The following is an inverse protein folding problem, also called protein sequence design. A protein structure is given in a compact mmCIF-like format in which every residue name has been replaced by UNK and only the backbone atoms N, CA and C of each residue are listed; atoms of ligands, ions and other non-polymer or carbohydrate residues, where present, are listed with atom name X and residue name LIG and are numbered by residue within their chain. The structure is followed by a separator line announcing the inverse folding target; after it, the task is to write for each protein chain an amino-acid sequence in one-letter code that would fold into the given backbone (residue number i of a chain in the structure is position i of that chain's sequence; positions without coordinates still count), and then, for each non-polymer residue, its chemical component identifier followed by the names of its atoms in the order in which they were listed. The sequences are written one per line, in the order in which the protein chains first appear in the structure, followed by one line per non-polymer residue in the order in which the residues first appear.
data_IF_160394279377
#
_entry.id   IF_160394279377
#
_cell.length_a   1.000
_cell.length_b   1.000
_cell.length_c   1.000
_cell.angle_alpha   90.00
_cell.angle_beta   90.00
_cell.angle_gamma   90.00
#
_symmetry.space_group_name_H-M   'P 1'
#
loop_
_entity.id
_entity.type
_entity.pdbx_description
1 polymer ?
#
# COMPACT_ATOMS: atom_id res chain seq x y z
N UNK A 1 -4.30 -7.79 -12.33
CA UNK A 1 -2.82 -7.70 -12.90
C UNK A 1 -1.67 -7.47 -11.54
N UNK A 2 -1.48 -8.33 -11.03
CA UNK A 2 -1.02 -8.17 -9.52
C UNK A 2 0.12 -9.45 -9.28
N UNK A 3 1.30 -9.24 -9.01
CA UNK A 3 2.39 -10.24 -9.22
C UNK A 3 2.63 -10.76 -7.65
N UNK A 4 2.98 -11.54 -7.23
CA UNK A 4 4.40 -12.15 -6.13
C UNK A 4 5.32 -13.22 -6.41
N UNK A 5 6.21 -12.59 -5.63
CA UNK A 5 7.96 -13.24 -5.53
C UNK A 5 7.67 -14.80 -4.96
N UNK A 6 8.24 -15.98 -5.53
CA UNK A 6 8.57 -17.22 -4.56
C UNK A 6 10.29 -17.47 -4.15
N UNK A 7 10.14 -17.55 -2.96
CA UNK A 7 11.76 -18.27 -2.71
C UNK A 7 11.46 -20.01 -2.70
N UNK A 8 11.86 -20.59 -3.40
CA UNK A 8 11.99 -22.10 -3.31
C UNK A 8 13.37 -22.74 -2.98
N UNK A 9 13.64 -22.98 -2.07
CA UNK A 9 14.46 -24.38 -2.14
C UNK A 9 14.25 -25.23 -0.91
N UNK A 10 13.45 -26.42 -1.99
CA UNK A 10 13.72 -27.70 -1.02
C UNK A 10 14.91 -28.21 -1.10
N UNK A 11 15.65 -29.20 -0.11
CA UNK A 11 16.10 -30.19 -0.07
C UNK A 11 16.16 -31.30 0.87
N UNK A 12 15.75 -32.53 0.63
CA UNK A 12 15.24 -33.63 1.58
C UNK A 12 16.97 -34.29 2.32
N UNK A 13 17.09 -34.56 3.01
CA UNK A 13 17.23 -35.81 3.31
C UNK A 13 17.02 -36.03 4.72
N UNK A 14 16.64 -37.57 5.68
CA UNK A 14 16.62 -37.88 6.83
C UNK A 14 17.09 -38.58 8.03
N UNK A 15 16.16 -38.70 8.57
CA UNK A 15 16.88 -39.07 10.07
C UNK A 15 17.57 -38.85 11.04
N UNK A 16 17.34 -38.70 12.58
CA UNK A 16 16.93 -39.59 13.35
C UNK A 16 16.52 -38.70 14.58
N UNK A 17 15.61 -39.78 15.60
CA UNK A 17 14.99 -39.50 16.79
C UNK A 17 15.98 -39.73 18.03
N UNK A 18 15.94 -38.21 18.90
CA UNK A 18 16.08 -38.27 20.32
C UNK A 18 15.51 -37.25 21.10
N UNK A 19 14.73 -38.02 21.89
CA UNK A 19 14.08 -36.78 23.29
C UNK A 19 14.84 -36.65 23.79
N UNK A 20 14.48 -35.29 24.10
CA UNK A 20 14.79 -34.76 25.70
C UNK A 20 13.79 -33.21 25.76
N UNK A 21 12.74 -33.27 26.69
CA UNK A 21 11.89 -32.58 27.54
C UNK A 21 12.77 -31.43 27.73
N UNK A 22 11.75 -30.60 27.38
CA UNK A 22 12.00 -28.96 28.54
C UNK A 22 10.92 -27.45 27.40
N UNK A 23 9.36 -28.23 28.07
CA UNK A 23 8.43 -26.66 27.35
C UNK A 23 8.52 -25.84 28.51
N UNK A 24 9.03 -24.69 28.15
CA UNK A 24 8.82 -23.25 28.52
C UNK A 24 8.00 -22.84 27.80
N UNK A 25 6.97 -22.39 28.73
CA UNK A 25 5.85 -21.58 28.18
C UNK A 25 6.05 -19.96 27.55
N UNK A 26 6.03 -19.90 26.43
CA UNK A 26 6.40 -18.93 25.59
C UNK A 26 4.53 -18.51 25.25
N UNK A 27 4.26 -17.44 26.24
CA UNK A 27 3.22 -16.29 26.00
C UNK A 27 2.77 -15.69 24.61
N UNK A 28 1.65 -16.05 24.48
CA UNK A 28 1.22 -15.06 22.99
C UNK A 28 1.87 -14.59 21.88
N UNK A 29 2.39 -15.04 20.82
CA UNK A 29 2.67 -14.61 19.33
C UNK A 29 1.44 -13.41 18.98
N UNK A 30 1.97 -12.08 18.82
CA UNK A 30 1.14 -11.39 18.19
C UNK A 30 1.06 -11.42 16.60
N UNK A 31 -0.67 -11.74 16.18
CA UNK A 31 -0.78 -11.93 14.52
C UNK A 31 -0.12 -10.77 13.82
N UNK A 32 0.50 -10.93 12.74
CA UNK A 32 1.12 -10.15 11.87
C UNK A 32 -0.40 -10.09 11.02
N UNK A 33 -0.72 -8.68 10.57
CA UNK A 33 -1.51 -8.22 9.60
C UNK A 33 -1.09 -8.24 8.38
N UNK A 34 -1.35 -8.70 7.57
CA UNK A 34 -0.27 -8.24 5.67
C UNK A 34 -1.42 -7.73 4.82
N UNK A 35 -2.28 -7.02 5.01
CA UNK A 35 -3.22 -6.19 3.77
C UNK A 35 -2.60 -4.77 3.42
N UNK A 36 -1.90 -4.85 2.28
CA UNK A 36 -0.82 -4.11 2.16
C UNK A 36 -1.13 -3.19 0.76
N UNK A 37 -2.33 -2.55 0.83
CA UNK A 37 -3.20 -1.89 -0.13
C UNK A 37 -4.07 -0.92 0.54
N UNK A 38 -4.41 -0.89 1.81
CA UNK A 38 -5.06 0.07 2.22
C UNK A 38 -4.49 0.41 3.35
N UNK A 39 -3.54 -0.02 4.09
CA UNK A 39 -3.09 0.38 5.82
C UNK A 39 -1.78 1.55 5.68
N UNK A 40 -1.98 2.05 4.42
CA UNK A 40 -0.79 3.54 4.56
C UNK A 40 -1.62 4.81 4.65
N UNK A 41 -2.83 4.22 4.52
CA UNK A 41 -3.69 5.81 4.44
C UNK A 41 -4.87 5.45 5.98
N UNK A 42 -4.68 4.43 6.76
CA UNK A 42 -5.38 4.27 7.76
C UNK A 42 -4.57 5.03 9.01
N UNK A 43 -5.53 6.06 9.45
CA UNK A 43 -4.89 6.53 10.46
C UNK A 43 -4.46 6.14 11.75
N UNK A 44 -3.20 5.57 11.95
CA UNK A 44 -2.24 5.50 12.98
C UNK A 44 -0.75 5.83 13.20
N UNK A 45 -0.58 6.96 12.60
CA UNK A 45 0.75 7.46 12.76
C UNK A 45 0.58 8.07 14.41
N UNK A 46 1.54 7.29 15.20
CA UNK A 46 1.84 7.48 16.43
C UNK A 46 2.26 9.24 16.56
N UNK A 47 1.21 9.67 17.24
CA UNK A 47 1.38 10.95 17.27
C UNK A 47 2.56 11.58 18.38
N UNK A 48 4.07 11.88 18.18
CA UNK A 48 4.98 11.98 18.51
C UNK A 48 5.51 14.01 18.52
N UNK A 49 5.18 14.90 19.27
CA UNK A 49 5.50 15.77 19.24
C UNK A 49 5.44 16.88 18.48
N UNK A 50 4.74 18.05 18.67
CA UNK A 50 5.62 19.32 18.26
C UNK A 50 6.56 19.48 18.63
N UNK A 51 7.53 20.39 17.92
CA UNK A 51 8.90 20.78 18.23
C UNK A 51 9.36 21.99 16.91
N UNK A 52 9.17 23.13 17.74
CA UNK A 52 9.38 24.55 17.04
C UNK A 52 11.24 24.44 17.11
N UNK A 53 11.11 23.98 15.32
CA UNK A 53 12.74 24.25 15.05
C UNK A 53 13.04 25.59 13.95
N UNK A 54 13.93 26.26 14.11
CA UNK A 54 14.03 27.40 13.13
C UNK A 54 14.49 27.06 11.72
N UNK A 55 13.83 27.31 11.10
CA UNK A 55 13.95 27.01 9.11
C UNK A 55 15.84 27.30 8.96
N UNK A 56 16.14 25.89 8.54
CA UNK A 56 17.26 25.77 7.53
C UNK A 56 17.13 26.68 6.16
N UNK A 57 18.12 26.77 5.87
CA UNK A 57 17.95 27.24 3.96
C UNK A 57 17.31 26.70 2.88
N UNK A 58 16.37 26.23 3.09
CA UNK A 58 15.55 25.41 1.87
C UNK A 58 14.16 26.40 1.91
N UNK A 59 13.88 27.67 2.11
CA UNK A 59 13.22 28.91 2.56
C UNK A 59 12.43 29.19 1.04
N UNK A 60 12.85 29.16 -0.24
CA UNK A 60 12.66 29.72 -1.51
C UNK A 60 10.74 28.97 -1.88
N UNK A 61 11.17 27.44 -1.27
CA UNK A 61 9.68 27.17 -1.74
C UNK A 61 8.30 27.59 -1.21
N UNK A 62 8.77 28.45 0.13
CA UNK A 62 7.50 28.96 0.84
C UNK A 62 6.58 29.50 0.26
N UNK A 63 7.56 31.36 -0.32
CA UNK A 63 7.17 32.20 -0.95
C UNK A 63 5.72 32.39 -2.13
N UNK A 64 5.49 31.34 -2.66
CA UNK A 64 4.50 31.33 -3.88
C UNK A 64 3.49 31.15 -3.34
N UNK A 65 3.20 30.65 -1.87
CA UNK A 65 1.85 30.17 -1.40
C UNK A 65 0.92 31.22 -0.92
N UNK A 66 0.50 32.44 -1.48
CA UNK A 66 -0.24 33.52 -0.88
C UNK A 66 -2.10 33.46 -0.94
N UNK A 67 -2.21 32.53 -2.67
CA UNK A 67 -3.54 33.34 -2.75
C UNK A 67 -4.36 32.08 -2.31
N UNK A 68 -3.53 30.55 -2.88
CA UNK A 68 -4.49 29.26 -2.30
C UNK A 68 -4.32 28.90 -1.08
N UNK A 69 -3.81 29.73 0.04
CA UNK A 69 -2.91 29.06 1.08
C UNK A 69 -4.25 29.32 2.16
N UNK A 70 -5.09 30.64 2.32
CA UNK A 70 -6.05 31.14 3.55
C UNK A 70 -7.45 29.94 3.57
N UNK A 71 -7.63 29.40 3.04
CA UNK A 71 -9.18 28.85 2.83
C UNK A 71 -8.09 27.28 3.14
N UNK A 72 -7.39 26.98 2.08
CA UNK A 72 -7.00 25.32 3.05
C UNK A 72 -6.24 25.73 3.90
N UNK A 73 -5.56 26.64 4.48
CA UNK A 73 -5.10 26.88 5.89
C UNK A 73 -5.92 26.58 7.30
N UNK A 74 -6.81 27.87 6.69
CA UNK A 74 -8.28 26.95 7.62
C UNK A 74 -9.02 26.22 7.85
N UNK A 75 -8.60 25.55 6.83
CA UNK A 75 -9.50 23.99 6.94
C UNK A 75 -8.71 22.94 7.60
N UNK A 76 -7.26 23.33 7.89
CA UNK A 76 -6.31 22.56 9.12
C UNK A 76 -6.17 23.16 10.21
N UNK A 77 -6.36 24.24 10.76
CA UNK A 77 -6.88 25.15 11.86
C UNK A 77 -7.77 24.55 12.61
N UNK A 78 -8.94 24.36 11.91
CA UNK A 78 -9.83 23.46 13.30
C UNK A 78 -9.39 21.93 13.49
N UNK A 79 -8.36 22.04 14.22
CA UNK A 79 -8.39 21.08 15.37
C UNK A 79 -9.04 21.82 16.52
N UNK A 80 -10.10 21.15 16.10
CA UNK A 80 -10.76 21.00 17.49
C UNK A 80 -12.08 19.90 17.97
N UNK A 81 -11.98 19.44 19.30
CA UNK A 81 -13.00 18.15 19.51
C UNK A 81 -14.09 19.24 19.70
N UNK A 82 -14.41 20.54 19.41
CA UNK A 82 -15.73 21.67 18.99
C UNK A 82 -16.22 20.90 18.09
N UNK A 83 -17.86 21.05 17.65
CA UNK A 83 -18.56 20.82 16.66
C UNK A 83 -18.74 21.94 15.67
N UNK A 84 -17.47 22.30 15.30
CA UNK A 84 -17.34 22.96 13.77
C UNK A 84 -16.89 22.11 12.63
N UNK A 85 -17.95 22.69 11.52
CA UNK A 85 -17.61 21.83 10.59
C UNK A 85 -16.30 22.60 9.68
N UNK A 86 -15.42 21.53 9.67
CA UNK A 86 -14.70 21.83 8.85
C UNK A 86 -14.35 22.20 7.30
N UNK A 87 -15.41 22.19 6.64
CA UNK A 87 -15.77 22.84 5.88
C UNK A 87 -16.63 24.51 5.74
N UNK A 88 -16.80 25.09 7.35
CA UNK A 88 -17.44 25.98 7.61
C UNK A 88 -16.61 27.14 6.05
N UNK A 89 -15.43 27.19 6.23
CA UNK A 89 -15.07 28.37 5.09
C UNK A 89 -15.24 28.44 3.54
N UNK A 90 -15.39 26.97 3.42
CA UNK A 90 -15.88 26.96 1.63
C UNK A 90 -17.17 27.13 2.10
N UNK A 91 -17.08 28.04 0.55
CA UNK A 91 -18.33 28.96 -0.11
C UNK A 91 -18.56 27.90 -2.14
N UNK A 92 -19.13 28.20 -2.51
CA UNK A 92 -19.51 27.61 -3.90
C UNK A 92 -19.00 28.72 -4.85
N UNK A 93 -18.37 28.09 -5.52
CA UNK A 93 -17.07 29.12 -6.36
C UNK A 93 -15.42 29.04 -5.63
N UNK A 94 -15.63 28.41 -4.65
CA UNK A 94 -14.27 28.26 -4.00
C UNK A 94 -13.37 27.57 -4.75
N UNK A 95 -12.18 27.76 -5.62
CA UNK A 95 -11.44 26.81 -6.29
C UNK A 95 -10.38 26.53 -5.27
N UNK A 96 -10.18 24.45 -5.29
CA UNK A 96 -9.54 23.63 -4.62
C UNK A 96 -9.03 23.11 -4.92
N UNK A 97 -7.91 22.74 -4.88
CA UNK A 97 -6.99 21.72 -4.98
C UNK A 97 -7.42 20.50 -4.57
N UNK A 98 -7.56 19.07 -4.92
CA UNK A 98 -8.22 17.91 -4.86
C UNK A 98 -7.11 16.86 -5.15
N UNK A 99 -7.39 15.87 -4.34
CA UNK A 99 -6.80 14.86 -4.44
C UNK A 99 -7.67 13.51 -4.96
N UNK A 100 -7.86 12.63 -5.89
CA UNK A 100 -9.06 11.54 -6.08
C UNK A 100 -8.44 10.48 -5.31
N UNK A 101 -8.91 9.97 -4.01
CA UNK A 101 -8.75 9.09 -2.85
C UNK A 101 -9.07 7.88 -3.74
N UNK A 102 -10.15 7.63 -3.74
CA UNK A 102 -11.38 6.46 -4.39
C UNK A 102 -11.88 7.20 -5.77
N UNK A 103 -11.55 6.23 -6.23
CA UNK A 103 -12.65 6.09 -8.04
C UNK A 103 -14.32 6.14 -7.61
N UNK A 104 -14.80 6.73 -8.72
CA UNK A 104 -16.18 6.47 -8.22
C UNK A 104 -16.80 5.60 -8.86
N UNK A 105 -17.74 4.66 -8.01
CA UNK A 105 -18.33 3.69 -7.79
C UNK A 105 -19.97 3.73 -8.21
N UNK A 106 -20.13 3.21 -9.59
CA UNK A 106 -21.75 3.31 -10.01
C UNK A 106 -22.35 4.89 -10.08
N UNK A 107 -23.39 5.14 -9.47
CA UNK A 107 -23.29 6.36 -9.37
C UNK A 107 -23.00 7.27 -8.06
N UNK A 108 -21.98 6.83 -7.06
CA UNK A 108 -21.16 7.58 -6.28
C UNK A 108 -20.23 8.17 -7.28
N UNK A 109 -19.60 9.72 -6.96
CA UNK A 109 -18.79 10.53 -7.51
C UNK A 109 -17.80 9.80 -6.69
N UNK A 110 -16.36 10.05 -6.97
CA UNK A 110 -14.95 10.10 -6.68
C UNK A 110 -14.81 10.43 -5.27
N UNK A 111 -14.28 9.77 -4.28
CA UNK A 111 -14.01 10.78 -3.23
C UNK A 111 -12.34 11.29 -3.48
N UNK A 112 -12.65 12.97 -2.47
CA UNK A 112 -11.81 13.87 -2.80
C UNK A 112 -10.93 14.06 -1.31
N UNK A 113 -9.57 14.24 -1.10
CA UNK A 113 -8.94 14.82 -0.49
C UNK A 113 -8.71 16.40 -0.66
N UNK A 114 -8.72 17.11 -0.12
CA UNK A 114 -8.24 18.63 -0.32
C UNK A 114 -6.74 18.36 0.39
N UNK A 115 -5.89 17.79 0.66
CA UNK A 115 -4.37 17.52 1.34
C UNK A 115 -3.69 16.25 0.05
N UNK A 116 -3.55 17.05 -1.03
CA UNK A 116 -2.91 16.58 -1.72
C UNK A 116 -1.31 15.33 -1.16
N UNK A 117 -1.22 14.54 -1.33
CA UNK A 117 -0.22 13.62 -0.88
C UNK A 117 0.39 12.58 -2.13
N UNK A 118 1.81 13.21 -2.43
CA UNK A 118 2.49 12.27 -3.00
C UNK A 118 2.93 11.47 -2.52
N UNK A 119 3.77 10.24 -3.62
CA UNK A 119 4.06 9.26 -3.07
C UNK A 119 5.40 9.15 -4.20
N UNK A 120 6.78 8.76 -3.53
CA UNK A 120 8.36 8.66 -4.38
C UNK A 120 8.36 6.92 -3.66
N UNK A 121 9.82 6.75 -4.48
CA UNK A 121 10.16 5.32 -3.84
C UNK A 121 10.39 5.47 -1.95
N UNK A 122 10.70 6.11 -1.84
CA UNK A 122 11.26 6.00 -0.73
C UNK A 122 10.30 6.84 0.52
N UNK A 123 9.59 7.86 0.04
CA UNK A 123 9.20 8.94 0.68
C UNK A 123 7.80 8.93 0.34
N UNK A 124 6.71 9.33 1.47
CA UNK A 124 5.37 10.17 1.47
C UNK A 124 4.88 11.50 2.26
N UNK A 125 5.17 12.13 0.94
CA UNK A 125 4.83 13.46 1.13
C UNK A 125 3.54 14.04 1.27
N UNK A 126 3.11 14.52 1.94
CA UNK A 126 1.74 15.15 3.01
C UNK A 126 1.52 16.59 2.84
N UNK A 127 0.97 17.33 1.97
CA UNK A 127 1.04 18.71 1.89
C UNK A 127 0.44 19.43 3.00
N UNK A 128 0.94 20.14 3.38
CA UNK A 128 0.46 21.20 5.08
C UNK A 128 0.29 20.34 6.41
N UNK A 129 1.47 19.75 6.28
CA UNK A 129 1.92 18.90 7.14
C UNK A 129 2.78 19.70 8.27
N UNK A 130 3.07 18.90 9.29
CA UNK A 130 4.03 19.09 10.18
C UNK A 130 4.58 18.11 11.15
N UNK A 131 4.42 16.73 10.44
CA UNK A 131 5.03 15.22 11.43
C UNK A 131 6.11 14.80 10.30
N UNK A 132 6.56 14.03 11.01
CA UNK A 132 7.78 12.98 10.74
C UNK A 132 7.14 11.86 10.93
N UNK A 133 7.74 10.91 9.88
CA UNK A 133 6.79 9.43 10.22
C UNK A 133 7.86 8.50 9.77
N UNK A 134 8.04 7.16 10.05
CA UNK A 134 8.68 6.41 9.44
C UNK A 134 7.88 4.90 9.17
N UNK A 135 7.55 4.18 8.17
CA UNK A 135 6.78 2.98 8.21
C UNK A 135 6.71 1.97 9.61
N UNK A 136 5.80 1.37 10.22
CA UNK A 136 5.68 0.69 11.57
C UNK A 136 6.33 -0.48 10.93
N UNK A 137 6.59 -1.03 9.74
CA UNK A 137 7.71 -2.45 9.53
C UNK A 137 8.85 -2.03 9.98
N UNK A 138 9.60 -1.02 9.64
CA UNK A 138 10.88 -0.46 10.38
C UNK A 138 11.08 -0.15 11.79
N UNK A 139 12.31 -0.98 12.41
CA UNK A 139 12.18 -1.29 13.97
C UNK A 139 13.44 -1.27 14.14
N UNK A 140 13.92 -1.27 15.58
CA UNK A 140 14.90 -0.90 15.76
C UNK A 140 16.26 0.14 15.69
N UNK A 141 17.00 0.43 15.31
CA UNK A 141 18.26 1.25 15.09
C UNK A 141 18.12 2.08 14.05
N UNK A 142 17.61 1.24 12.34
CA UNK A 142 17.10 1.92 11.81
C UNK A 142 16.10 2.76 11.50
N UNK A 143 14.99 2.02 12.55
CA UNK A 143 14.00 3.27 11.97
C UNK A 143 14.35 4.64 13.07
N UNK A 144 15.15 4.81 14.10
CA UNK A 144 15.92 5.62 14.87
C UNK A 144 16.96 6.60 13.55
N UNK A 145 17.53 6.04 12.77
CA UNK A 145 18.46 6.14 11.71
C UNK A 145 17.35 7.36 10.56
N UNK A 146 16.27 6.57 9.90
CA UNK A 146 15.88 6.90 9.03
C UNK A 146 14.61 7.90 9.62
N UNK A 147 14.43 8.24 11.56
CA UNK A 147 13.51 8.96 11.96
C UNK A 147 14.34 10.33 11.97
N UNK A 148 15.70 10.31 12.29
CA UNK A 148 16.87 11.66 12.70
C UNK A 148 16.80 12.26 11.06
N UNK A 149 16.81 11.48 9.84
CA UNK A 149 16.93 11.44 8.63
C UNK A 149 15.68 12.17 7.93
N UNK A 150 14.72 11.84 8.21
CA UNK A 150 13.18 12.27 7.84
C UNK A 150 13.08 14.18 8.63
N UNK A 151 13.62 13.84 9.98
CA UNK A 151 13.58 15.14 10.58
C UNK A 151 14.49 16.09 9.76
N UNK A 152 15.60 15.85 9.80
CA UNK A 152 16.42 16.89 9.14
C UNK A 152 15.76 16.95 7.32
N UNK A 153 15.29 16.17 6.47
CA UNK A 153 15.03 16.39 5.38
C UNK A 153 13.72 17.07 5.33
N UNK A 154 12.77 16.96 5.87
CA UNK A 154 11.35 17.50 6.06
C UNK A 154 10.95 19.01 5.37
N UNK A 155 10.53 19.18 4.26
CA UNK A 155 10.46 20.70 3.99
C UNK A 155 9.18 21.32 4.79
N UNK A 156 9.50 22.50 5.50
CA UNK A 156 8.14 23.16 5.78
C UNK A 156 6.97 23.01 5.68
N UNK A 157 6.09 22.89 6.22
CA UNK A 157 4.96 22.95 5.86
C UNK A 157 4.31 21.46 5.33
N UNK A 158 5.27 20.80 5.11
CA UNK A 158 4.54 19.08 4.56
C UNK A 158 4.95 18.17 6.03
N UNK A 159 4.36 17.01 5.75
CA UNK A 159 4.64 16.11 6.89
C UNK A 159 5.13 14.88 5.66
N UNK A 160 6.41 14.31 6.07
CA UNK A 160 7.26 13.26 5.49
C UNK A 160 7.13 12.19 6.22
N UNK A 161 6.93 10.62 5.39
CA UNK A 161 7.16 9.68 5.91
C UNK A 161 7.91 8.83 5.36
N UNK A 162 8.97 7.89 5.97
CA UNK A 162 9.44 7.24 5.18
C UNK A 162 9.03 5.90 4.85
N UNK A 163 9.24 4.90 4.09
CA UNK A 163 8.77 4.05 3.45
C UNK A 163 9.23 2.72 3.74
N UNK A 164 9.12 1.65 3.65
CA UNK A 164 9.45 0.58 3.98
C UNK A 164 10.80 -0.03 3.60
N UNK A 165 10.48 0.53 1.93
CA UNK A 165 11.73 -0.01 0.86
C UNK A 165 13.13 1.59 1.26
N UNK A 166 12.60 2.33 2.25
CA UNK A 166 13.79 3.69 2.36
C UNK A 166 15.09 2.89 2.99
N UNK A 167 14.69 1.63 4.22
CA UNK A 167 15.53 1.09 5.05
C UNK A 167 16.71 0.28 4.41
N UNK A 168 18.06 0.76 4.80
CA UNK A 168 19.02 0.51 4.24
C UNK A 168 19.70 1.34 3.17
N UNK A 169 19.14 2.48 2.71
CA UNK A 169 19.33 3.30 1.60
C UNK A 169 20.17 4.49 2.16
N UNK A 170 21.61 5.13 1.68
CA UNK A 170 22.07 5.92 1.97
C UNK A 170 21.37 7.32 2.14
N UNK A 171 21.70 7.94 2.81
CA UNK A 171 21.58 9.71 2.70
C UNK A 171 21.49 10.32 1.67
N UNK A 172 22.19 10.63 0.63
CA UNK A 172 22.24 10.69 -0.80
C UNK A 172 21.19 10.59 -1.87
N UNK A 173 21.09 9.23 -1.83
CA UNK A 173 19.92 8.14 -2.15
C UNK A 173 18.36 8.58 -1.99
N UNK A 174 18.31 9.00 -0.65
CA UNK A 174 17.63 9.28 0.42
C UNK A 174 16.83 10.94 0.09
N UNK A 175 17.66 11.75 0.09
CA UNK A 175 17.59 13.21 -0.72
C UNK A 175 17.54 13.03 -2.08
N UNK A 176 18.03 12.55 -2.68
CA UNK A 176 17.91 12.72 -4.02
C UNK A 176 16.10 12.38 -5.16
N UNK A 177 16.23 11.53 -4.01
CA UNK A 177 14.54 10.93 -4.33
C UNK A 177 13.17 12.42 -3.76
N UNK A 178 13.84 12.83 -2.61
CA UNK A 178 13.05 13.60 -2.36
C UNK A 178 12.96 15.36 -3.24
N UNK A 179 14.29 15.05 -3.25
CA UNK A 179 14.45 16.72 -4.50
C UNK A 179 13.37 16.21 -5.66
N UNK A 180 13.62 14.92 -5.99
CA UNK A 180 12.39 14.90 -7.30
C UNK A 180 11.09 14.74 -7.53
N UNK A 181 10.79 14.46 -5.65
CA UNK A 181 9.40 14.83 -5.01
C UNK A 181 8.84 16.07 -4.98
N UNK A 182 9.80 17.11 -4.75
CA UNK A 182 9.58 18.21 -4.35
C UNK A 182 9.59 18.78 -5.83
N UNK A 183 10.58 18.55 -6.49
CA UNK A 183 10.38 18.95 -7.90
C UNK A 183 8.68 18.85 -8.63
N UNK A 184 8.49 17.95 -8.27
CA UNK A 184 7.17 17.29 -8.88
C UNK A 184 6.08 18.01 -8.15
N UNK A 185 5.99 18.34 -6.97
CA UNK A 185 5.27 19.04 -5.96
C UNK A 185 4.94 20.58 -6.78
N UNK A 186 6.19 21.14 -6.69
CA UNK A 186 6.54 22.29 -7.57
C UNK A 186 5.98 22.34 -8.80
N UNK A 187 5.83 21.33 -9.60
CA UNK A 187 5.34 22.07 -11.05
C UNK A 187 3.76 21.74 -10.72
N UNK A 188 3.25 20.85 -9.45
CA UNK A 188 1.96 20.86 -9.31
C UNK A 188 1.83 22.03 -8.99
N UNK A 189 1.66 22.49 -8.11
CA UNK A 189 1.78 23.95 -7.52
C UNK A 189 1.98 25.07 -8.38
N UNK A 190 3.05 25.33 -9.50
CA UNK A 190 2.96 26.25 -10.40
C UNK A 190 1.40 25.84 -11.20
N UNK A 191 1.27 24.84 -11.68
CA UNK A 191 0.30 24.68 -12.46
C UNK A 191 -1.71 24.71 -11.84
N UNK A 192 -1.72 25.11 -10.63
CA UNK A 192 -2.68 25.19 -9.71
C UNK A 192 -2.77 26.72 -10.13
N UNK A 193 -1.35 27.64 -9.58
CA UNK A 193 -1.55 28.97 -9.71
C UNK A 193 -1.85 29.79 -11.05
N UNK A 194 -0.95 28.95 -11.79
CA UNK A 194 -1.42 29.31 -13.32
C UNK A 194 -2.86 29.07 -14.02
N UNK A 195 -3.59 27.99 -13.35
CA UNK A 195 -5.20 28.31 -13.92
C UNK A 195 -5.94 29.18 -12.89
N UNK A 196 -5.22 29.21 -11.68
CA UNK A 196 -6.18 30.31 -10.84
C UNK A 196 -6.01 31.38 -11.31
N UNK A 197 -4.89 32.24 -11.90
CA UNK A 197 -4.92 33.56 -12.45
C UNK A 197 -5.68 33.64 -13.67
N UNK A 198 -5.73 32.00 -14.55
CA UNK A 198 -6.51 31.79 -15.70
C UNK A 198 -7.75 31.98 -15.64
N UNK A 199 -8.55 31.67 -14.59
CA UNK A 199 -10.20 32.11 -14.22
C UNK A 199 -10.17 33.28 -13.41
N UNK A 200 -9.52 33.59 -13.07
CA UNK A 200 -9.50 34.83 -12.52
C UNK A 200 -9.45 36.02 -13.73
N UNK A 201 -8.86 35.70 -14.68
CA UNK A 201 -8.95 36.43 -15.96
C UNK A 201 -10.08 36.10 -17.17
N UNK A 202 -10.95 35.24 -16.74
CA UNK A 202 -12.23 34.73 -17.22
C UNK A 202 -11.81 33.72 -18.70
N UNK A 203 -10.77 32.90 -18.14
CA UNK A 203 -10.49 31.96 -19.72
C UNK A 203 -11.36 30.85 -19.07
N UNK A 204 -12.17 30.56 -20.28
CA UNK A 204 -13.13 29.42 -20.36
C UNK A 204 -12.10 27.90 -20.17
N UNK A 205 -12.56 27.15 -19.35
CA UNK A 205 -11.71 26.25 -19.08
C UNK A 205 -10.83 26.36 -18.28
N UNK A 206 -10.29 27.48 -17.64
CA UNK A 206 -8.88 27.08 -16.71
C UNK A 206 -9.13 26.30 -15.55
N UNK A 207 -10.55 26.34 -14.79
CA UNK A 207 -10.89 25.71 -13.87
C UNK A 207 -12.40 24.72 -14.16
N UNK A 208 -12.56 23.40 -13.88
CA UNK A 208 -11.61 22.08 -13.37
C UNK A 208 -10.11 22.11 -14.21
N UNK A 209 -9.44 21.18 -13.81
CA UNK A 209 -8.19 21.52 -15.01
C UNK A 209 -7.76 20.17 -14.25
N UNK A 210 -6.60 19.29 -14.66
CA UNK A 210 -5.97 18.25 -14.30
C UNK A 210 -4.72 18.67 -14.01
N UNK A 211 -4.28 18.78 -12.92
CA UNK A 211 -2.86 19.59 -12.33
C UNK A 211 -1.92 18.24 -12.33
N UNK A 212 -2.25 17.13 -12.04
CA UNK A 212 -1.22 15.50 -12.30
C UNK A 212 -2.23 14.37 -12.58
N UNK A 213 -1.48 13.52 -12.99
CA UNK A 213 -2.03 12.76 -13.68
C UNK A 213 -0.58 11.58 -12.86
N UNK A 214 -1.66 10.40 -12.31
CA UNK A 214 -0.98 9.61 -11.47
C UNK A 214 -0.30 8.71 -12.46
N UNK A 215 1.08 7.73 -12.09
CA UNK A 215 1.81 6.94 -13.12
C UNK A 215 1.06 5.86 -13.12
N UNK A 216 1.14 5.17 -14.21
CA UNK A 216 0.44 4.17 -14.71
C UNK A 216 0.44 2.73 -13.94
N UNK A 217 -0.67 1.74 -13.55
CA UNK A 217 -0.38 0.61 -12.66
C UNK A 217 0.73 0.01 -12.44
N UNK A 218 1.69 -0.24 -13.99
CA UNK A 218 2.53 -1.56 -13.98
C UNK A 218 3.72 -0.31 -13.16
N UNK A 219 3.96 0.81 -13.42
CA UNK A 219 4.86 1.70 -13.04
C UNK A 219 4.68 2.03 -11.19
N UNK A 220 3.84 2.07 -10.56
CA UNK A 220 3.29 2.35 -9.62
C UNK A 220 3.70 0.76 -8.63
N UNK A 221 3.02 -0.50 -9.64
CA UNK A 221 4.17 -1.89 -8.82
C UNK A 221 5.35 -1.58 -8.94
N UNK A 222 6.07 -1.35 -10.13
CA UNK A 222 7.49 -1.07 -9.62
C UNK A 222 8.17 -0.04 -8.80
N UNK A 223 7.42 0.77 -8.84
CA UNK A 223 7.44 1.91 -7.18
C UNK A 223 7.53 0.79 -5.81
N UNK A 224 6.50 0.69 -5.40
CA UNK A 224 6.37 -0.20 -4.30
C UNK A 224 6.68 -1.18 -4.13
N UNK A 225 6.61 -2.03 -5.11
CA UNK A 225 7.44 -3.50 -5.16
C UNK A 225 8.49 -3.87 -5.59
N UNK A 226 9.11 -3.63 -6.72
CA UNK A 226 10.32 -4.01 -7.43
C UNK A 226 11.12 -3.16 -6.26
N UNK A 227 12.26 -4.43 -5.52
CA UNK A 227 13.35 -3.84 -4.53
C UNK A 227 13.99 -5.20 -4.60
N UNK A 228 15.92 -5.13 -3.91
CA UNK A 228 16.36 -6.15 -4.54
C UNK A 228 15.58 -7.65 -3.86
N UNK A 229 14.68 -7.95 -3.35
CA UNK A 229 13.82 -9.30 -2.95
C UNK A 229 14.00 -9.88 -4.22
N UNK A 230 13.21 -9.30 -5.28
CA UNK A 230 12.88 -9.10 -7.18
C UNK A 230 13.44 -9.61 -7.69
N UNK A 231 13.85 -11.08 -7.91
CA UNK A 231 14.94 -11.25 -8.52
C UNK A 231 14.86 -11.21 -10.39
N UNK A 232 13.48 -10.82 -10.83
CA UNK A 232 13.28 -10.88 -12.02
C UNK A 232 11.92 -10.06 -12.24
N UNK A 233 11.81 -8.70 -13.29
CA UNK A 233 10.41 -8.47 -13.19
C UNK A 233 10.20 -8.58 -14.99
N UNK A 234 9.14 -9.55 -15.26
CA UNK A 234 9.30 -9.99 -16.53
C UNK A 234 7.82 -9.24 -17.42
N UNK A 235 7.97 -8.18 -18.16
CA UNK A 235 7.28 -7.81 -19.40
C UNK A 235 6.69 -8.03 -20.84
N UNK A 236 5.46 -8.33 -21.04
CA UNK A 236 5.20 -8.77 -22.22
C UNK A 236 4.96 -7.79 -23.20
N UNK A 237 5.07 -6.41 -23.06
CA UNK A 237 4.24 -5.23 -23.66
C UNK A 237 6.16 -3.95 -24.04
N UNK A 238 6.48 -4.49 -25.31
CA UNK A 238 7.81 -3.16 -25.46
C UNK A 238 7.28 -1.92 -24.93
N UNK A 239 6.03 -1.26 -25.17
CA UNK A 239 5.94 0.01 -24.46
C UNK A 239 6.16 0.05 -23.08
N UNK A 240 5.38 -0.92 -22.18
CA UNK A 240 5.51 -0.82 -20.98
C UNK A 240 7.32 -1.04 -20.35
N UNK A 241 7.58 -2.23 -21.04
CA UNK A 241 9.11 -2.07 -20.87
C UNK A 241 10.38 -0.96 -21.09
N UNK A 242 9.92 0.07 -21.99
CA UNK A 242 10.76 1.35 -21.74
C UNK A 242 10.00 2.30 -20.95
N UNK A 243 8.59 2.20 -20.73
CA UNK A 243 8.28 2.92 -19.62
C UNK A 243 8.92 2.58 -18.28
N UNK A 244 8.84 1.61 -18.09
CA UNK A 244 9.76 0.89 -16.43
C UNK A 244 10.99 1.02 -16.52
N UNK A 245 12.35 0.73 -17.50
CA UNK A 245 13.30 1.00 -17.54
C UNK A 245 13.95 2.53 -17.71
N UNK A 246 13.07 3.40 -18.24
CA UNK A 246 13.37 4.73 -18.12
C UNK A 246 12.85 5.05 -16.88
N UNK A 247 11.96 4.94 -16.16
CA UNK A 247 11.71 5.07 -14.56
C UNK A 247 13.01 4.61 -13.83
N UNK A 248 13.27 3.59 -13.63
CA UNK A 248 14.32 2.50 -13.16
C UNK A 248 15.66 3.37 -13.67
N UNK A 249 15.85 3.66 -14.53
CA UNK A 249 17.02 4.50 -15.03
C UNK A 249 17.83 5.51 -14.31
N UNK A 250 16.71 6.28 -13.82
CA UNK A 250 16.10 7.32 -13.23
C UNK A 250 16.52 7.20 -11.44
N UNK A 251 15.76 6.53 -11.20
CA UNK A 251 14.91 6.28 -9.48
C UNK A 251 15.89 5.25 -9.18
N UNK A 252 16.40 4.42 -9.86
CA UNK A 252 17.29 2.88 -9.25
C UNK A 252 17.72 2.10 -10.32
N UNK A 253 18.86 2.86 -10.99
CA UNK A 253 19.37 1.81 -11.78
C UNK A 253 20.18 0.50 -11.66
N UNK A 254 20.18 0.44 -10.38
CA UNK A 254 20.85 -0.86 -10.25
C UNK A 254 19.83 -2.33 -10.31
N UNK A 255 18.55 -2.29 -10.36
CA UNK A 255 17.29 -2.90 -10.86
C UNK A 255 17.05 -2.77 -12.30
N UNK A 256 17.51 -2.09 -13.27
CA UNK A 256 17.29 -2.37 -15.00
C UNK A 256 17.79 -3.64 -15.55
N UNK A 257 18.55 -3.75 -14.56
CA UNK A 257 18.97 -5.42 -15.14
C UNK A 257 18.26 -6.76 -15.20
N UNK A 258 17.73 -6.63 -14.50
CA UNK A 258 16.42 -7.57 -13.81
C UNK A 258 15.30 -7.06 -14.63
N UNK A 259 15.02 -6.36 -15.51
CA UNK A 259 13.56 -6.16 -16.05
C UNK A 259 13.90 -6.85 -17.99
N UNK A 260 13.18 -7.74 -18.10
CA UNK A 260 13.47 -8.91 -19.22
C UNK A 260 12.25 -8.47 -20.13
N UNK A 261 12.28 -8.07 -21.31
CA UNK A 261 11.54 -7.90 -22.02
C UNK A 261 10.63 -9.41 -22.66
N UNK A 262 9.71 -10.29 -22.77
CA UNK A 262 8.99 -11.40 -22.69
C UNK A 262 8.76 -11.47 -24.25
N UNK A 263 9.25 -12.11 -25.56
CA UNK A 263 9.34 -12.29 -26.64
C UNK A 263 8.93 -13.40 -27.05
N UNK A 264 8.58 -14.43 -26.25
CA UNK A 264 7.69 -15.80 -26.99
C UNK A 264 6.78 -15.60 -27.14
N UNK A 265 6.20 -16.22 -28.24
CA UNK A 265 5.24 -16.63 -28.50
C UNK A 265 3.86 -17.24 -27.72
N UNK A 266 4.75 -18.54 -26.66
CA UNK A 266 3.61 -18.72 -25.81
C UNK A 266 2.99 -17.41 -24.65
N UNK A 267 1.81 -17.26 -24.57
CA UNK A 267 1.56 -16.11 -23.45
C UNK A 267 2.60 -16.08 -22.32
N UNK A 268 2.67 -14.87 -21.55
CA UNK A 268 4.03 -15.30 -20.39
C UNK A 268 2.95 -15.74 -19.31
N UNK A 269 1.50 -15.43 -18.97
CA UNK A 269 1.32 -16.34 -17.52
C UNK A 269 1.20 -17.60 -17.52
N UNK A 270 0.50 -18.28 -19.02
CA UNK A 270 0.76 -20.12 -19.39
C UNK A 270 2.67 -20.26 -18.97
N UNK A 271 3.56 -19.85 -19.70
CA UNK A 271 4.97 -20.33 -19.39
C UNK A 271 4.82 -20.24 -17.62
N UNK A 272 4.33 -19.42 -17.44
CA UNK A 272 4.67 -19.23 -15.77
C UNK A 272 3.82 -20.11 -14.87
N UNK A 273 2.86 -20.56 -15.92
CA UNK A 273 1.61 -21.36 -14.99
C UNK A 273 0.78 -20.98 -13.75
N UNK A 274 0.21 -19.68 -14.36
CA UNK A 274 -0.32 -19.24 -13.25
C UNK A 274 -1.86 -18.84 -14.26
N UNK A 275 -2.06 -18.90 -15.34
CA UNK A 275 -2.97 -18.43 -15.63
C UNK A 275 -4.09 -19.50 -15.25
N UNK A 276 -3.86 -21.21 -14.98
CA UNK A 276 -5.07 -21.68 -14.08
C UNK A 276 -5.06 -20.88 -12.44
N UNK A 277 -4.54 -20.32 -12.03
CA UNK A 277 -4.78 -19.76 -11.19
C UNK A 277 -5.60 -18.01 -10.87
N UNK A 278 -5.52 -17.38 -11.98
CA UNK A 278 -5.90 -16.62 -12.53
C UNK A 278 -7.29 -16.95 -12.75
N UNK A 279 -7.84 -17.89 -13.48
CA UNK A 279 -8.97 -18.38 -13.72
C UNK A 279 -10.12 -18.87 -12.51
N UNK A 280 -9.31 -19.74 -11.30
CA UNK A 280 -9.47 -19.70 -10.22
C UNK A 280 -9.90 -18.44 -9.17
N UNK A 281 -9.55 -17.47 -9.12
CA UNK A 281 -9.85 -16.42 -8.55
C UNK A 281 -11.10 -15.87 -8.97
N UNK A 282 -11.74 -16.09 -10.27
CA UNK A 282 -13.20 -16.03 -10.40
C UNK A 282 -14.01 -16.65 -10.65
N UNK A 283 -13.73 -18.20 -9.72
CA UNK A 283 -14.49 -19.17 -9.24
C UNK A 283 -15.29 -18.84 -7.50
N UNK A 284 -16.35 -19.23 -7.42
CA UNK A 284 -16.58 -19.04 -6.09
C UNK A 284 -16.20 -19.88 -4.99
N UNK A 285 -15.89 -21.07 -5.55
CA UNK A 285 -15.30 -22.41 -4.99
C UNK A 285 -13.91 -22.54 -4.82
N UNK A 286 -12.94 -22.12 -4.07
CA UNK A 286 -11.65 -22.54 -3.85
C UNK A 286 -11.40 -23.65 -3.49
N UNK A 287 -10.39 -24.79 -3.75
CA UNK A 287 -10.01 -25.67 -3.04
C UNK A 287 -8.45 -25.70 -1.95
N UNK A 288 -8.57 -26.29 -1.47
CA UNK A 288 -7.38 -26.48 -0.23
C UNK A 288 -6.64 -27.56 -0.20
N UNK A 289 -5.24 -27.42 -0.50
CA UNK A 289 -4.68 -28.41 -0.17
C UNK A 289 -4.72 -29.58 0.32
N UNK A 290 -5.60 -29.72 1.81
CA UNK A 290 -5.84 -30.79 2.11
C UNK A 290 -7.20 -31.50 2.00
N UNK A 291 -7.53 -31.19 0.98
CA UNK A 291 -9.02 -31.28 -0.28
C UNK A 291 -10.19 -30.53 0.77
N UNK A 292 -9.91 -30.21 1.62
CA UNK A 292 -11.14 -28.95 1.94
C UNK A 292 -11.62 -27.54 0.78
N UNK A 293 -12.57 -27.37 1.09
CA UNK A 293 -12.26 -25.58 0.18
C UNK A 293 -13.05 -25.04 0.66
N UNK A 294 -13.44 -23.43 -0.28
CA UNK A 294 -13.79 -22.47 0.29
C UNK A 294 -15.23 -22.34 -0.74
N UNK A 295 -15.99 -21.30 0.15
CA UNK A 295 -17.24 -21.04 -0.95
C UNK A 295 -17.15 -19.28 -0.50
N UNK A 296 -17.02 -18.77 -1.42
CA UNK A 296 -16.94 -17.34 -1.58
C UNK A 296 -17.87 -16.71 -2.04
N UNK A 297 -18.74 -15.60 -1.00
CA UNK A 297 -20.00 -15.05 -1.77
C UNK A 297 -19.98 -13.81 -1.70
N UNK A 298 -20.15 -12.77 -2.68
CA UNK A 298 -20.25 -11.38 -2.11
C UNK A 298 -21.91 -10.96 -2.69
N UNK A 299 -22.34 -10.58 -1.70
CA UNK A 299 -23.68 -9.81 -1.28
C UNK A 299 -23.42 -8.19 -0.87
N UNK A 300 -24.18 -7.50 -1.46
CA UNK A 300 -24.29 -6.14 -1.60
C UNK A 300 -23.65 -5.01 -0.29
N UNK A 301 -24.08 -5.76 1.12
CA UNK A 301 -23.54 -5.39 1.98
C UNK A 301 -21.94 -5.99 2.85
N UNK A 302 -21.89 -7.28 2.18
CA UNK A 302 -20.66 -7.91 3.06
C UNK A 302 -19.95 -9.17 1.65
N UNK A 303 -19.01 -9.33 2.23
CA UNK A 303 -19.01 -10.58 1.62
C UNK A 303 -18.57 -11.87 2.68
N UNK A 304 -19.38 -13.13 2.28
CA UNK A 304 -19.46 -14.47 3.17
C UNK A 304 -18.76 -15.23 2.55
N UNK A 305 -18.26 -16.24 3.42
CA UNK A 305 -16.97 -16.95 3.83
C UNK A 305 -17.07 -18.23 4.35
N UNK A 306 -17.34 -19.60 3.65
CA UNK A 306 -17.52 -20.49 3.91
C UNK A 306 -16.67 -21.56 3.74
N UNK A 307 -15.77 -22.52 5.27
CA UNK A 307 -15.33 -23.31 5.20
C UNK A 307 -15.49 -25.09 5.06
N UNK A 308 -15.51 -25.71 4.09
CA UNK A 308 -15.74 -26.62 4.18
C UNK A 308 -14.30 -27.56 4.36
N UNK A 309 -14.45 -28.69 5.01
CA UNK A 309 -12.88 -29.98 5.65
C UNK A 309 -13.24 -31.09 4.73
N UNK A 310 -14.14 -31.15 3.51
CA UNK A 310 -14.06 -32.18 2.39
C UNK A 310 -14.24 -33.80 2.87
N UNK A 311 -13.19 -34.80 2.08
CA UNK A 311 -12.87 -36.09 2.60
C UNK A 311 -12.17 -36.71 3.71
N UNK A 312 -11.53 -35.43 4.12
CA UNK A 312 -10.05 -35.48 4.77
C UNK A 312 -10.75 -35.60 6.15
N UNK A 313 -11.78 -35.21 6.66
CA UNK A 313 -12.35 -35.34 7.86
C UNK A 313 -13.10 -36.92 8.35
N UNK A 314 -12.95 -37.45 7.59
CA UNK A 314 -13.64 -38.99 8.09
C UNK A 314 -12.70 -40.14 8.87
N UNK A 315 -11.94 -39.14 10.09
CA UNK A 315 -10.59 -39.77 11.06
C UNK A 315 -11.65 -40.40 12.21
N UNK A 316 -11.77 -40.90 13.59
CA UNK A 316 -12.12 -41.37 14.07
C UNK A 316 -12.03 -40.50 15.24
N UNK A 317 -12.30 -39.80 16.03
CA UNK A 317 -12.23 -39.22 17.09
C UNK A 317 -10.99 -37.99 17.28
N UNK A 318 -9.94 -38.32 17.85
CA UNK A 318 -9.07 -37.11 18.31
C UNK A 318 -7.98 -36.81 17.13
N UNK A 319 -8.46 -38.00 15.67
CA UNK A 319 -7.68 -37.30 14.22
C UNK A 319 -8.79 -36.45 13.86
N UNK A 320 -10.18 -35.91 14.21
CA UNK A 320 -11.17 -35.46 14.05
C UNK A 320 -10.99 -34.24 14.17
N UNK A 321 -10.61 -33.72 15.31
CA UNK A 321 -10.29 -32.41 15.81
C UNK A 321 -9.16 -32.01 15.16
N UNK A 322 -7.74 -32.63 15.60
CA UNK A 322 -6.68 -31.88 14.78
C UNK A 322 -7.18 -31.76 13.28
N UNK A 323 -7.81 -32.40 12.60
CA UNK A 323 -8.13 -32.66 11.17
C UNK A 323 -8.70 -30.63 10.87
N UNK A 324 -9.90 -30.92 11.71
CA UNK A 324 -10.66 -29.48 11.71
C UNK A 324 -9.59 -28.38 11.94
N UNK A 325 -8.50 -28.59 12.89
CA UNK A 325 -7.84 -27.66 13.13
C UNK A 325 -7.03 -27.22 12.19
N UNK A 326 -6.00 -28.22 11.65
CA UNK A 326 -5.72 -27.95 10.12
C UNK A 326 -6.27 -27.61 9.07
N UNK A 327 -7.84 -27.86 8.94
CA UNK A 327 -8.14 -27.29 7.39
C UNK A 327 -8.32 -25.43 8.34
N UNK A 328 -8.68 -25.27 9.28
CA UNK A 328 -9.08 -24.30 9.64
C UNK A 328 -7.95 -22.91 9.11
N UNK A 329 -6.91 -23.72 9.61
CA UNK A 329 -5.44 -22.74 9.61
C UNK A 329 -5.18 -22.63 8.42
N UNK A 330 -5.08 -24.16 7.29
CA UNK A 330 -5.24 -23.85 5.90
C UNK A 330 -5.73 -22.95 5.08
N UNK A 331 -7.05 -23.02 5.32
CA UNK A 331 -8.15 -21.86 4.92
C UNK A 331 -8.21 -20.52 5.54
N UNK A 332 -7.80 -20.31 6.86
CA UNK A 332 -7.21 -18.81 7.03
C UNK A 332 -6.33 -18.07 6.03
N UNK A 333 -4.99 -18.78 5.89
CA UNK A 333 -3.89 -18.65 5.25
C UNK A 333 -4.94 -18.81 3.23
N UNK A 334 -5.25 -19.08 2.93
CA UNK A 334 -6.03 -19.20 1.54
C UNK A 334 -6.75 -18.37 1.15
N UNK A 335 -7.86 -17.93 2.49
CA UNK A 335 -9.19 -16.12 2.53
C UNK A 335 -7.98 -15.48 2.57
N UNK A 336 -7.09 -15.12 3.60
CA UNK A 336 -6.02 -14.00 2.93
C UNK A 336 -5.76 -13.99 1.98
N UNK A 337 -5.23 -14.45 1.12
CA UNK A 337 -4.54 -15.22 -0.53
C UNK A 337 -5.61 -14.40 -1.05
N UNK A 338 -6.95 -15.23 -0.72
CA UNK A 338 -7.95 -15.06 -2.36
C UNK A 338 -8.28 -13.53 -1.59
N UNK A 339 -8.50 -12.85 -0.83
CA UNK A 339 -8.84 -11.38 -0.30
C UNK A 339 -8.14 -10.25 -1.60
N UNK A 340 -6.85 -10.70 -1.39
CA UNK A 340 -5.93 -10.22 -1.74
C UNK A 340 -5.83 -9.95 -3.73
N UNK A 341 -5.86 -11.53 -4.35
CA UNK A 341 -6.19 -11.97 -5.57
C UNK A 341 -7.58 -11.38 -6.02
N UNK A 342 -8.39 -11.09 -5.43
CA UNK A 342 -9.51 -10.88 -5.70
C UNK A 342 -10.06 -8.99 -5.51
N UNK A 343 -9.00 -8.49 -5.00
CA UNK A 343 -9.04 -7.22 -4.39
C UNK A 343 -10.80 -6.57 -3.30
N UNK A 344 -10.63 -7.71 -2.25
CA UNK A 344 -12.01 -7.48 -1.53
C UNK A 344 -11.52 -7.13 -0.31
N UNK A 345 -12.52 -6.08 -0.52
CA UNK A 345 -12.88 -5.20 0.97
C UNK A 345 -14.19 -4.51 1.83
N UNK A 346 -14.07 -4.28 2.47
CA UNK A 346 -15.51 -4.05 3.44
C UNK A 346 -15.51 -5.20 3.99
N UNK A 347 -16.70 -5.25 4.66
CA UNK A 347 -17.47 -6.29 5.58
C UNK A 347 -17.38 -7.77 5.40
N UNK A 348 -15.81 -8.58 6.13
CA UNK A 348 -16.06 -9.82 5.48
C UNK A 348 -16.35 -11.37 6.78
N UNK A 349 -17.22 -11.71 6.02
CA UNK A 349 -17.90 -12.74 7.73
C UNK A 349 -17.12 -14.42 7.23
N UNK A 350 -16.45 -14.71 7.94
CA UNK A 350 -16.35 -16.29 7.52
C UNK A 350 -16.80 -16.98 8.68
N UNK A 351 -16.85 -18.34 8.07
CA UNK A 351 -17.67 -19.41 8.73
C UNK A 351 -16.15 -20.58 8.93
N UNK A 352 -15.90 -20.43 9.64
CA UNK A 352 -15.20 -21.94 9.81
C UNK A 352 -15.77 -22.92 10.73
N UNK A 353 -14.95 -23.99 10.37
CA UNK A 353 -15.71 -25.31 10.95
C UNK A 353 -15.52 -25.10 12.33
N UNK A 354 -16.64 -25.71 13.59
CA UNK A 354 -16.50 -25.81 14.76
C UNK A 354 -15.68 -26.47 15.43
N UNK A 355 -14.92 -26.13 16.27
CA UNK A 355 -13.82 -26.73 17.21
C UNK A 355 -14.42 -26.60 18.41
N UNK A 356 -14.02 -27.76 19.51
CA UNK A 356 -14.41 -27.80 20.62
C UNK A 356 -13.73 -26.71 21.62
N UNK A 357 -13.97 -26.65 22.69
CA UNK A 357 -13.43 -25.28 23.20
C UNK A 357 -11.70 -25.63 23.82
N UNK A 358 -11.38 -26.55 23.80
CA UNK A 358 -10.01 -27.19 24.71
C UNK A 358 -8.55 -26.68 23.31
N UNK A 359 -9.52 -26.82 21.81
CA UNK A 359 -8.49 -26.48 20.62
C UNK A 359 -8.97 -24.93 19.92
N UNK A 360 -9.40 -23.83 20.86
CA UNK A 360 -9.18 -22.55 20.38
C UNK A 360 -8.03 -22.46 21.05
N UNK A 361 -6.91 -21.99 19.51
CA UNK A 361 -5.44 -21.28 20.08
C UNK A 361 -5.75 -20.17 20.93
#
# INVERSE_FOLDING_TARGET
STFLAQNVKENEEGLDIVSHSNIKKIDGAEFENVSGWDDEIDDHVEDEYNDDHSPGDRSEICNDIKTLSSIQHALRESNDDTNGCRWSQVRKGTKIMVQVVKEGLGTKGPTLSPFPCLRSRFWILVSRGNKVGVSKKITGIERTRLKGITKLLRPPGFTLTARTVAAGHSWEELNKDLDRLLSTWKGITEHAQSAALAAEEGVEGAIPVMLYRSKGQALSIVQDDFNEKVKRLVVDSPRTYHEVTGYLQEVAPELCNRVDLYEKRTPIFDEYKIEKEIDNILCKRVVLQNGGSLIIEQTEALVSIDVNGGHSMFGQGTSQEKAILDVNLEAAKQIARELRLRDIGGIIVVDFIDMTDDCKI
#
